data_IF_874581376354
#
_entry.id   IF_874581376354
#
_cell.length_a   1.000
_cell.length_b   1.000
_cell.length_c   1.000
_cell.angle_alpha   90.00
_cell.angle_beta   90.00
_cell.angle_gamma   90.00
#
_symmetry.space_group_name_H-M   'P 1'
#
loop_
_entity.id
_entity.type
_entity.pdbx_description
1 polymer ?
#
# COMPACT_ATOMS: atom_id res chain seq x y z
N UNK A 1 42.52 -42.89 -16.85
CA UNK A 1 41.99 -43.45 -17.69
C UNK A 1 40.69 -44.27 -17.73
N UNK A 2 39.47 -44.25 -16.98
CA UNK A 2 38.24 -45.23 -17.36
C UNK A 2 38.30 -46.63 -17.57
N UNK A 3 37.65 -47.84 -16.22
CA UNK A 3 36.98 -48.57 -17.01
C UNK A 3 35.86 -48.14 -16.09
N UNK A 4 34.24 -48.66 -16.42
CA UNK A 4 33.07 -49.11 -16.33
C UNK A 4 32.93 -49.69 -17.28
N UNK A 5 32.45 -50.79 -17.02
CA UNK A 5 31.63 -52.03 -17.60
C UNK A 5 30.26 -51.99 -17.78
N UNK A 6 29.33 -51.85 -18.45
CA UNK A 6 27.95 -51.91 -18.50
C UNK A 6 27.60 -53.54 -18.72
N UNK A 7 26.93 -53.90 -17.79
CA UNK A 7 26.33 -55.31 -17.81
C UNK A 7 24.91 -55.27 -18.21
N UNK A 8 24.79 -55.70 -19.19
CA UNK A 8 23.56 -56.40 -20.07
C UNK A 8 22.60 -57.68 -18.80
N UNK A 9 20.98 -57.37 -19.09
CA UNK A 9 20.41 -58.40 -19.01
C UNK A 9 19.11 -57.52 -19.61
N UNK A 10 18.57 -58.88 -20.83
CA UNK A 10 17.21 -58.55 -21.09
C UNK A 10 15.97 -59.27 -20.29
N UNK A 11 15.36 -59.08 -20.32
CA UNK A 11 13.73 -60.09 -19.55
C UNK A 11 12.76 -59.31 -20.64
N UNK A 12 12.27 -59.85 -21.39
CA UNK A 12 10.61 -59.59 -22.18
C UNK A 12 9.69 -60.45 -21.05
N UNK A 13 8.52 -59.58 -21.01
CA UNK A 13 7.36 -60.34 -20.24
C UNK A 13 5.68 -59.68 -21.20
N UNK A 14 5.03 -60.34 -21.35
CA UNK A 14 4.34 -60.14 -22.52
C UNK A 14 2.59 -59.27 -21.89
N UNK A 15 2.38 -58.66 -22.79
CA UNK A 15 0.65 -58.19 -23.28
C UNK A 15 -0.36 -58.12 -22.25
N UNK A 16 -0.69 -57.10 -21.98
CA UNK A 16 -1.99 -57.61 -21.45
C UNK A 16 -2.71 -55.83 -21.96
N UNK A 17 -3.79 -56.57 -23.43
CA UNK A 17 -5.07 -55.62 -23.92
C UNK A 17 -5.85 -54.81 -22.87
N UNK A 18 -6.35 -53.91 -22.20
CA UNK A 18 -7.69 -53.59 -22.22
C UNK A 18 -8.33 -51.69 -22.68
N UNK A 19 -9.08 -52.03 -23.28
CA UNK A 19 -9.77 -51.29 -24.13
C UNK A 19 -10.62 -50.66 -23.35
N UNK A 20 -10.73 -49.09 -23.45
CA UNK A 20 -11.94 -48.10 -23.62
C UNK A 20 -11.76 -46.71 -22.73
N UNK A 21 -11.25 -45.85 -22.74
CA UNK A 21 -12.69 -44.56 -23.06
C UNK A 21 -12.29 -43.49 -23.86
N UNK A 22 -13.12 -43.03 -25.16
CA UNK A 22 -13.65 -41.88 -25.18
C UNK A 22 -13.61 -41.06 -24.14
N UNK A 23 -12.74 -39.67 -24.41
CA UNK A 23 -12.97 -38.61 -24.51
C UNK A 23 -12.03 -37.86 -24.98
N UNK A 24 -13.00 -37.19 -26.13
CA UNK A 24 -13.43 -35.39 -26.80
C UNK A 24 -12.41 -34.72 -25.79
N UNK A 25 -11.48 -34.62 -27.16
CA UNK A 25 -10.79 -33.41 -27.78
C UNK A 25 -12.00 -31.77 -28.12
N UNK A 26 -11.91 -30.94 -27.03
CA UNK A 26 -12.35 -29.73 -27.20
C UNK A 26 -11.39 -28.37 -26.34
N UNK A 27 -11.03 -27.62 -27.33
CA UNK A 27 -11.16 -26.25 -27.25
C UNK A 27 -9.09 -26.07 -26.94
N UNK A 28 -8.66 -26.12 -27.54
CA UNK A 28 -6.94 -25.19 -27.50
C UNK A 28 -7.52 -23.14 -27.64
N UNK A 29 -8.30 -23.12 -26.42
CA UNK A 29 -8.68 -21.55 -26.47
C UNK A 29 -7.15 -21.17 -25.94
N UNK A 30 -6.27 -21.21 -26.38
CA UNK A 30 -5.10 -20.03 -25.88
C UNK A 30 -5.79 -18.52 -25.68
N UNK A 31 -6.51 -18.37 -24.20
CA UNK A 31 -6.65 -17.29 -23.81
C UNK A 31 -5.42 -16.44 -23.57
N UNK A 32 -4.89 -15.52 -24.12
CA UNK A 32 -3.74 -14.51 -23.77
C UNK A 32 -4.53 -13.88 -22.66
N UNK A 33 -3.73 -14.01 -21.41
CA UNK A 33 -3.83 -13.70 -20.12
C UNK A 33 -3.19 -12.42 -20.68
N UNK A 34 -4.04 -11.06 -20.47
CA UNK A 34 -2.99 -9.82 -20.65
C UNK A 34 -2.30 -9.47 -19.08
N UNK A 35 -0.73 -9.35 -19.12
CA UNK A 35 -0.17 -9.28 -18.12
C UNK A 35 -0.95 -8.03 -16.43
N UNK A 36 -2.33 -7.96 -16.82
CA UNK A 36 -2.27 -6.68 -15.96
C UNK A 36 -3.76 -7.35 -15.07
N UNK A 37 -4.27 -8.32 -15.16
CA UNK A 37 -5.61 -8.92 -14.65
C UNK A 37 -5.08 -9.33 -13.01
N UNK A 38 -4.70 -8.01 -12.37
CA UNK A 38 -4.09 -8.15 -10.55
C UNK A 38 -5.54 -9.17 -10.00
N UNK A 39 -5.41 -10.25 -9.30
CA UNK A 39 -7.08 -10.83 -8.69
C UNK A 39 -7.37 -9.30 -7.68
N UNK A 40 -8.46 -9.09 -7.78
CA UNK A 40 -9.31 -8.13 -6.75
C UNK A 40 -9.03 -8.49 -5.21
N UNK A 41 -8.26 -8.44 -4.51
CA UNK A 41 -8.38 -8.77 -2.95
C UNK A 41 -10.19 -7.62 -2.39
N UNK A 42 -10.57 -8.69 -1.73
CA UNK A 42 -11.79 -8.09 -1.28
C UNK A 42 -11.33 -8.12 0.38
N UNK A 43 -10.80 -6.57 1.24
CA UNK A 43 -10.14 -6.29 1.98
C UNK A 43 -11.30 -6.51 3.03
N UNK A 44 -11.25 -6.89 4.46
CA UNK A 44 -11.99 -7.03 5.24
C UNK A 44 -11.76 -5.25 6.39
N UNK A 45 -11.60 -4.16 5.94
CA UNK A 45 -12.00 -3.00 6.00
C UNK A 45 -13.17 -2.36 6.56
N UNK A 46 -13.38 -1.49 7.44
CA UNK A 46 -14.63 -0.63 7.69
C UNK A 46 -15.28 0.32 6.08
N UNK A 47 -16.47 -0.30 6.05
CA UNK A 47 -17.64 0.53 4.57
C UNK A 47 -16.57 1.74 4.53
N UNK A 48 -16.90 2.95 5.61
CA UNK A 48 -16.34 3.98 5.21
C UNK A 48 -15.43 4.07 4.50
N UNK A 49 -13.61 3.33 4.89
CA UNK A 49 -12.72 2.97 4.28
C UNK A 49 -12.61 2.88 2.75
N UNK A 50 -13.29 1.56 2.13
CA UNK A 50 -13.88 1.27 1.06
C UNK A 50 -14.66 2.62 0.07
N UNK A 51 -15.02 3.72 0.79
CA UNK A 51 -16.12 4.42 0.52
C UNK A 51 -14.57 5.79 -0.11
N UNK A 52 -13.73 5.81 0.38
CA UNK A 52 -12.30 6.37 0.23
C UNK A 52 -11.24 6.14 -0.91
N UNK A 53 -11.16 4.41 -0.96
CA UNK A 53 -10.48 4.37 -1.80
C UNK A 53 -11.18 2.72 -2.59
N UNK A 54 -11.04 2.61 -3.71
CA UNK A 54 -11.65 1.34 -4.19
C UNK A 54 -10.45 0.24 -3.81
N UNK A 55 -11.30 -1.23 -3.94
CA UNK A 55 -10.75 -2.44 -3.38
C UNK A 55 -9.27 -2.74 -4.34
N UNK A 56 -9.40 -2.17 -6.04
CA UNK A 56 -8.95 -2.43 -6.99
C UNK A 56 -7.32 -1.74 -6.70
N UNK A 57 -7.69 -0.26 -6.53
CA UNK A 57 -6.88 0.54 -6.28
C UNK A 57 -5.75 -0.33 -4.74
N UNK A 58 -6.73 -0.35 -3.83
CA UNK A 58 -5.74 -0.78 -2.21
C UNK A 58 -5.02 -2.03 -2.78
N UNK A 59 -5.71 -3.02 -3.78
CA UNK A 59 -4.91 -4.49 -4.24
C UNK A 59 -3.70 -3.99 -4.74
N UNK A 60 -3.56 -3.26 -5.86
CA UNK A 60 -2.46 -2.46 -6.69
C UNK A 60 -1.28 -1.94 -5.63
N UNK A 61 -1.72 -0.90 -4.18
CA UNK A 61 -0.88 -0.43 -3.69
C UNK A 61 -0.32 -1.46 -2.58
N UNK A 62 -0.73 -2.54 -2.06
CA UNK A 62 -0.65 -3.97 -1.62
C UNK A 62 0.63 -4.33 -2.42
N UNK A 63 0.44 -5.20 -3.94
CA UNK A 63 1.03 -5.47 -4.62
C UNK A 63 2.47 -4.66 -4.78
N UNK A 64 2.55 -3.37 -4.18
CA UNK A 64 3.62 -2.76 -4.34
C UNK A 64 4.48 -2.30 -3.23
N UNK A 65 4.17 -3.07 -1.78
CA UNK A 65 4.71 -2.98 -1.30
C UNK A 65 3.54 -1.95 -0.12
N UNK A 66 2.65 -1.79 0.23
CA UNK A 66 2.10 -0.92 1.08
C UNK A 66 1.56 -1.85 1.83
N UNK A 67 1.70 -2.04 2.85
CA UNK A 67 0.80 -3.28 4.05
C UNK A 67 -0.83 -2.32 4.31
N UNK A 68 -1.79 -3.18 3.98
CA UNK A 68 -3.26 -2.78 4.70
C UNK A 68 -3.91 -3.48 6.03
N UNK A 69 -3.98 -3.53 7.51
CA UNK A 69 -4.37 -4.00 8.44
C UNK A 69 -5.41 -3.90 8.66
N UNK A 70 -6.06 -5.05 8.14
CA UNK A 70 -7.91 -5.16 8.22
C UNK A 70 -8.32 -5.44 9.92
N UNK A 71 -9.75 -5.48 9.64
CA UNK A 71 -10.76 -5.71 10.89
C UNK A 71 -11.19 -4.13 11.52
N UNK A 72 -11.95 -3.86 11.56
CA UNK A 72 -13.08 -3.04 12.44
C UNK A 72 -12.80 -2.75 13.79
N UNK A 73 -11.94 -2.99 14.86
CA UNK A 73 -11.66 -2.81 15.92
C UNK A 73 -10.04 -2.29 16.45
N UNK A 74 -9.56 -1.28 15.47
CA UNK A 74 -8.58 -0.92 15.75
C UNK A 74 -8.12 -0.35 16.85
N UNK A 75 -6.78 -0.37 17.44
CA UNK A 75 -6.29 0.06 18.55
C UNK A 75 -6.63 1.74 18.75
N UNK A 76 -6.38 2.53 19.76
CA UNK A 76 -6.21 3.68 20.32
C UNK A 76 -5.27 4.19 19.64
N UNK A 77 -5.22 5.28 18.33
CA UNK A 77 -4.47 5.60 17.81
C UNK A 77 -3.44 7.07 18.20
N UNK A 78 -4.54 7.65 19.18
CA UNK A 78 -4.49 8.88 19.57
C UNK A 78 -2.88 9.69 20.02
N UNK A 79 -2.12 10.75 19.78
CA UNK A 79 -1.46 10.84 20.36
C UNK A 79 -0.81 12.44 19.16
N UNK A 80 0.40 12.61 18.90
CA UNK A 80 1.52 13.07 18.00
C UNK A 80 2.38 12.42 17.50
N UNK A 81 2.40 11.97 16.11
CA UNK A 81 3.59 11.24 16.06
C UNK A 81 4.65 12.27 14.67
N UNK A 82 5.64 12.11 14.78
CA UNK A 82 6.28 12.55 13.85
C UNK A 82 7.14 11.47 12.89
N UNK A 83 6.79 11.83 11.76
CA UNK A 83 6.60 10.94 10.45
C UNK A 83 8.18 11.59 9.75
N UNK A 84 8.94 11.78 10.20
CA UNK A 84 10.65 11.77 9.87
C UNK A 84 11.15 10.53 8.78
N UNK A 85 12.35 10.80 8.34
CA UNK A 85 12.94 9.69 7.72
C UNK A 85 12.55 8.36 6.48
N UNK A 86 11.14 9.04 6.35
CA UNK A 86 10.18 8.84 5.33
C UNK A 86 11.26 8.51 4.04
N UNK A 87 11.34 7.18 3.09
CA UNK A 87 11.93 6.78 2.13
C UNK A 87 11.02 6.49 1.01
N UNK A 88 11.04 6.93 -0.33
CA UNK A 88 10.57 7.07 -1.65
C UNK A 88 10.91 4.87 -1.49
N UNK A 89 10.03 4.56 -1.71
CA UNK A 89 9.52 3.51 -2.32
C UNK A 89 9.30 2.88 -3.64
N UNK A 90 8.17 3.47 -3.69
CA UNK A 90 7.33 3.20 -5.51
C UNK A 90 6.27 4.42 -5.50
N UNK A 91 6.52 4.62 -7.10
CA UNK A 91 5.29 5.44 -7.74
C UNK A 91 4.54 4.47 -8.44
N UNK A 92 3.21 4.62 -8.54
CA UNK A 92 2.56 3.94 -9.64
C UNK A 92 2.60 5.02 -11.19
N UNK A 93 2.89 6.17 -11.18
CA UNK A 93 3.53 6.32 -12.24
C UNK A 93 4.74 6.24 -13.15
N UNK A 94 4.77 6.06 -14.17
CA UNK A 94 5.38 5.13 -14.65
C UNK A 94 6.57 6.06 -15.46
N UNK A 95 6.20 7.11 -15.65
CA UNK A 95 6.70 8.44 -16.19
C UNK A 95 7.28 9.47 -14.95
N UNK A 96 7.02 8.85 -13.91
CA UNK A 96 7.60 9.89 -12.79
C UNK A 96 8.60 8.92 -12.30
N UNK A 97 10.01 9.81 -12.79
CA UNK A 97 11.36 9.71 -12.47
C UNK A 97 12.57 10.38 -11.66
N UNK A 98 11.61 11.19 -11.26
CA UNK A 98 11.83 12.41 -10.11
C UNK A 98 12.59 11.91 -8.86
N UNK A 99 11.93 10.03 -8.57
CA UNK A 99 12.70 9.83 -7.14
C UNK A 99 13.09 8.50 -7.44
N UNK A 100 14.05 8.33 -7.19
CA UNK A 100 15.02 6.90 -6.93
C UNK A 100 14.53 5.94 -5.39
N UNK A 101 14.09 4.93 -5.59
CA UNK A 101 14.09 3.98 -3.71
C UNK A 101 15.11 4.66 -3.03
N UNK A 102 14.50 4.88 -1.88
CA UNK A 102 15.67 4.98 -1.16
C UNK A 102 15.74 6.57 -0.87
N UNK A 103 14.97 7.20 -1.50
CA UNK A 103 15.14 9.19 -1.48
C UNK A 103 14.02 9.40 -0.40
N UNK A 104 14.81 10.69 0.26
CA UNK A 104 14.32 11.18 2.06
C UNK A 104 12.86 11.89 0.96
N UNK A 105 11.85 11.85 1.86
CA UNK A 105 10.62 12.39 1.67
C UNK A 105 10.59 13.62 3.28
N UNK A 106 10.06 14.34 2.74
CA UNK A 106 9.34 15.60 3.32
C UNK A 106 8.69 14.64 4.98
N UNK A 107 9.04 15.40 5.64
CA UNK A 107 9.08 15.29 7.37
C UNK A 107 7.09 15.55 7.55
N UNK A 108 6.95 15.20 8.33
CA UNK A 108 5.39 15.29 8.65
C UNK A 108 5.27 15.09 10.24
N UNK A 109 4.19 15.98 11.29
CA UNK A 109 4.21 15.45 11.85
C UNK A 109 2.35 15.53 11.89
N UNK A 110 1.77 14.26 12.28
CA UNK A 110 0.09 14.17 12.09
C UNK A 110 -0.16 14.36 14.07
N UNK A 111 -1.42 14.43 14.07
CA UNK A 111 -2.00 14.35 15.35
C UNK A 111 -3.65 13.89 15.27
N UNK A 112 -3.52 12.87 15.91
CA UNK A 112 -5.21 11.91 15.73
C UNK A 112 -5.32 12.10 17.65
N UNK A 113 -6.60 12.77 17.58
CA UNK A 113 -7.47 12.82 18.49
C UNK A 113 -9.40 12.93 18.44
N UNK A 114 -10.46 12.83 19.32
CA UNK A 114 -11.20 12.44 19.49
C UNK A 114 -11.62 11.16 18.89
N UNK A 115 -10.97 9.68 19.08
CA UNK A 115 -11.09 8.46 18.14
C UNK A 115 -11.95 8.23 18.69
N UNK A 116 -13.11 7.55 17.78
CA UNK A 116 -14.58 6.89 18.12
C UNK A 116 -15.14 5.77 17.45
N UNK A 117 -14.23 4.33 17.83
CA UNK A 117 -14.16 3.13 17.34
C UNK A 117 -13.48 3.60 15.94
N UNK A 118 -13.95 3.44 15.10
CA UNK A 118 -12.63 3.16 13.52
C UNK A 118 -12.74 4.79 13.13
N UNK A 119 -13.17 6.23 13.62
CA UNK A 119 -13.67 7.36 13.20
C UNK A 119 -12.57 8.10 13.94
N UNK A 120 -11.60 8.54 13.10
CA UNK A 120 -10.37 10.14 14.18
C UNK A 120 -10.44 11.09 13.54
N UNK A 121 -10.22 12.00 14.30
CA UNK A 121 -9.49 13.59 13.51
C UNK A 121 -8.60 13.61 13.20
N UNK A 122 -7.42 14.21 12.83
CA UNK A 122 -6.24 14.10 12.20
C UNK A 122 -6.33 15.45 11.88
N UNK A 123 -4.93 16.09 12.56
CA UNK A 123 -4.41 17.13 12.28
C UNK A 123 -2.73 16.96 11.55
N UNK A 124 -2.33 17.81 10.46
CA UNK A 124 -1.15 17.48 9.95
C UNK A 124 -0.50 18.65 9.39
N UNK A 125 1.10 18.97 9.59
CA UNK A 125 1.59 19.80 9.38
C UNK A 125 3.07 19.17 8.34
N UNK A 126 3.54 19.97 7.41
CA UNK A 126 4.82 19.24 6.99
C UNK A 126 5.91 20.08 7.54
N UNK A 127 7.01 19.59 7.60
CA UNK A 127 7.82 19.91 8.71
C UNK A 127 9.04 20.26 7.94
N UNK A 128 9.75 19.66 6.76
CA UNK A 128 10.52 20.27 5.36
C UNK A 128 9.81 20.10 4.48
N UNK A 129 10.98 20.98 3.25
CA UNK A 129 10.56 21.94 2.18
C UNK A 129 10.24 22.90 2.18
N UNK A 130 9.64 23.39 2.79
CA UNK A 130 9.33 25.33 2.80
C UNK A 130 7.78 24.74 2.12
N UNK A 131 7.43 23.80 2.16
CA UNK A 131 5.55 23.96 1.68
C UNK A 131 4.61 23.60 2.80
N UNK A 132 4.27 24.86 3.27
CA UNK A 132 3.23 25.38 4.59
C UNK A 132 2.29 24.65 4.26
N UNK A 133 2.25 23.62 4.12
CA UNK A 133 0.54 22.24 4.21
C UNK A 133 0.47 21.71 5.37
N UNK A 134 -1.02 22.53 5.51
CA UNK A 134 -1.37 21.93 6.93
C UNK A 134 -2.96 21.67 7.05
N UNK A 135 -3.13 20.36 7.17
CA UNK A 135 -4.75 20.27 7.13
C UNK A 135 -5.51 19.98 9.34
N UNK A 136 -6.38 20.56 9.54
CA UNK A 136 -6.98 20.72 10.77
C UNK A 136 -8.30 19.52 10.58
N UNK A 137 -8.97 18.99 11.48
CA UNK A 137 -9.91 18.50 12.06
C UNK A 137 -10.58 17.32 10.82
N UNK A 138 -9.58 16.66 9.82
CA UNK A 138 -10.08 16.31 9.16
C UNK A 138 -10.21 15.17 9.43
N UNK A 139 -11.19 14.18 9.11
CA UNK A 139 -12.05 12.97 9.26
C UNK A 139 -11.39 11.80 9.00
N UNK A 140 -10.68 11.26 9.56
CA UNK A 140 -10.39 9.69 9.02
C UNK A 140 -10.79 8.28 9.47
N UNK A 141 -10.85 7.52 8.98
CA UNK A 141 -11.36 6.19 8.97
C UNK A 141 -10.06 5.15 9.42
N UNK A 142 -10.22 4.45 10.57
CA UNK A 142 -8.86 3.81 10.90
C UNK A 142 -9.50 2.39 10.71
N UNK A 143 -8.39 1.32 9.93
CA UNK A 143 -8.97 0.05 9.89
C UNK A 143 -7.81 -1.02 11.07
N UNK A 144 -7.76 -2.06 11.39
CA UNK A 144 -7.15 -2.46 12.22
C UNK A 144 -7.46 -3.61 13.39
N UNK A 145 -6.70 -4.65 14.07
CA UNK A 145 -6.95 -4.97 15.12
C UNK A 145 -5.73 -5.56 15.89
N UNK A 146 -5.66 -5.61 17.36
CA UNK A 146 -4.98 -5.39 18.05
C UNK A 146 -3.79 -4.34 18.36
N UNK A 147 -2.66 -4.02 18.29
CA UNK A 147 -2.08 -2.70 18.06
C UNK A 147 -1.57 -2.37 16.61
N UNK A 148 -2.21 -3.19 15.39
CA UNK A 148 -1.61 -2.74 14.02
C UNK A 148 -2.73 -1.95 13.35
N UNK A 149 -2.64 -0.69 12.78
CA UNK A 149 -3.80 -0.18 12.02
C UNK A 149 -3.70 0.60 10.76
N UNK A 150 -4.30 0.64 9.61
CA UNK A 150 -4.28 0.97 9.17
C UNK A 150 -5.30 2.70 8.78
N UNK A 151 -4.89 3.86 8.73
CA UNK A 151 -6.04 4.94 8.52
C UNK A 151 -6.16 5.50 7.25
N UNK A 152 -7.09 5.50 6.52
CA UNK A 152 -7.48 6.61 5.31
C UNK A 152 -7.90 7.93 5.68
N UNK A 153 -7.21 8.62 5.34
CA UNK A 153 -7.37 10.54 5.34
C UNK A 153 -8.22 10.86 4.14
N UNK A 154 -8.70 11.63 3.99
CA UNK A 154 -9.23 12.31 2.49
C UNK A 154 -9.70 13.66 3.24
N UNK A 155 -8.37 15.26 2.55
CA UNK A 155 -8.44 16.25 3.10
C UNK A 155 -8.26 16.90 1.59
N UNK A 156 -8.20 18.22 1.50
CA UNK A 156 -7.64 19.45 0.69
C UNK A 156 -6.25 19.65 1.40
N UNK A 157 -5.86 20.09 0.73
CA UNK A 157 -4.08 20.21 0.88
C UNK A 157 -3.67 21.72 -0.10
N UNK A 158 -2.77 22.08 -0.22
CA UNK A 158 -1.89 22.99 -0.90
C UNK A 158 -0.73 22.94 -0.78
N UNK A 159 -0.04 21.74 -1.88
CA UNK A 159 0.98 21.46 -2.60
C UNK A 159 1.73 22.44 -3.99
N UNK A 160 2.70 22.84 -3.41
CA UNK A 160 3.51 23.60 -4.21
C UNK A 160 2.65 24.76 -4.84
N UNK A 161 1.78 25.82 -4.17
CA UNK A 161 1.04 26.43 -4.20
C UNK A 161 -0.11 26.19 -5.38
N UNK A 162 -0.26 24.66 -5.49
CA UNK A 162 -1.67 24.09 -6.44
C UNK A 162 -2.81 23.96 -5.18
N UNK A 163 -3.98 24.03 -5.61
CA UNK A 163 -5.15 23.22 -5.01
C UNK A 163 -5.12 22.03 -5.42
N UNK A 164 -5.44 20.95 -4.09
CA UNK A 164 -5.63 19.95 -4.47
C UNK A 164 -6.74 19.13 -3.58
N UNK A 165 -7.01 17.93 -3.94
CA UNK A 165 -7.53 17.17 -2.59
C UNK A 165 -6.64 15.41 -2.57
N UNK A 166 -6.02 15.73 -1.49
CA UNK A 166 -4.98 13.85 -1.39
C UNK A 166 -6.29 12.84 -0.84
N UNK A 167 -5.91 12.27 -1.09
CA UNK A 167 -5.62 10.93 -0.24
C UNK A 167 -4.24 10.20 0.86
N UNK A 168 -4.24 9.79 2.02
CA UNK A 168 -3.01 10.03 2.43
C UNK A 168 -3.61 8.08 3.16
N UNK A 169 -2.49 8.04 2.82
CA UNK A 169 -2.49 6.24 3.73
C UNK A 169 -1.56 6.15 5.35
N UNK A 170 -1.46 5.81 6.25
CA UNK A 170 -0.93 5.68 7.36
C UNK A 170 -0.72 4.02 7.80
N UNK A 171 -0.19 3.15 8.05
CA UNK A 171 -0.23 2.03 8.15
C UNK A 171 0.92 1.70 9.18
N UNK A 172 0.58 1.10 9.98
CA UNK A 172 1.81 0.34 11.20
C UNK A 172 1.13 -0.42 12.22
N UNK A 173 2.16 -0.81 13.01
CA UNK A 173 2.26 -1.01 14.61
C UNK A 173 2.24 -0.20 15.69
N UNK A 174 1.62 0.36 16.41
CA UNK A 174 1.31 1.28 17.54
C UNK A 174 1.95 0.05 18.53
N UNK A 175 3.25 1.17 19.25
CA UNK A 175 4.01 0.65 20.28
C UNK A 175 4.12 2.05 21.01
N UNK A 176 4.58 1.78 22.12
CA UNK A 176 4.80 3.05 23.59
C UNK A 176 5.77 4.27 22.94
N UNK A 177 6.59 3.63 22.19
CA UNK A 177 7.28 4.87 21.58
C UNK A 177 6.92 5.33 19.92
N UNK A 178 5.61 4.93 19.55
CA UNK A 178 5.46 5.55 18.35
C UNK A 178 4.98 4.44 17.34
N UNK A 179 4.89 4.46 16.05
CA UNK A 179 4.31 3.78 14.67
C UNK A 179 5.38 2.60 14.43
N UNK A 180 5.89 1.76 14.53
CA UNK A 180 6.85 0.58 13.92
C UNK A 180 6.20 0.45 12.37
N UNK A 181 7.33 0.03 11.60
CA UNK A 181 7.04 -0.39 10.25
C UNK A 181 6.23 0.10 9.41
N UNK A 182 5.92 1.84 10.11
CA UNK A 182 5.42 2.63 8.96
C UNK A 182 5.53 2.77 7.42
N UNK A 183 4.20 2.31 7.16
CA UNK A 183 4.29 2.74 5.51
C UNK A 183 3.09 4.02 5.19
N UNK A 184 3.62 4.54 4.57
CA UNK A 184 3.07 6.21 4.02
C UNK A 184 2.59 5.96 2.42
N UNK A 185 1.63 6.43 2.17
CA UNK A 185 0.46 6.29 1.07
C UNK A 185 0.30 7.89 0.79
N UNK A 186 0.72 8.28 -0.30
CA UNK A 186 -0.03 9.59 -0.89
C UNK A 186 -0.59 9.33 -2.27
N UNK A 187 -1.64 10.05 -2.36
CA UNK A 187 -2.74 10.43 -3.96
C UNK A 187 -3.24 11.57 -3.90
N UNK A 188 -2.82 12.21 -5.50
CA UNK A 188 -3.76 13.06 -5.71
C UNK A 188 -5.14 13.06 -6.13
N UNK A 189 -6.45 13.07 -5.79
CA UNK A 189 -7.57 12.98 -6.18
C UNK A 189 -8.26 13.75 -7.09
N UNK A 190 -7.73 14.92 -6.94
CA UNK A 190 -8.34 16.06 -7.59
C UNK A 190 -6.77 17.25 -7.44
N UNK A 191 -6.83 18.11 -8.72
CA UNK A 191 -6.07 19.21 -8.76
C UNK A 191 -6.37 20.67 -9.37
N UNK A 192 -5.99 21.53 -9.06
CA UNK A 192 -6.40 22.62 -10.70
C UNK A 192 -4.67 23.33 -10.65
N UNK A 193 -3.84 22.38 -11.20
CA UNK A 193 -2.83 22.48 -11.80
C UNK A 193 -2.60 22.72 -13.60
N UNK A 194 -2.82 23.61 -14.35
CA UNK A 194 -2.48 23.95 -15.67
C UNK A 194 -1.25 23.51 -15.86
N UNK A 195 -0.26 23.50 -15.29
CA UNK A 195 1.23 23.62 -15.07
C UNK A 195 2.22 22.34 -15.22
N UNK A 196 1.38 21.10 -15.09
CA UNK A 196 1.81 19.76 -14.33
C UNK A 196 2.74 20.07 -13.19
N UNK A 197 2.64 20.86 -12.24
CA UNK A 197 3.29 20.93 -10.80
C UNK A 197 3.68 19.52 -9.86
N UNK A 198 2.43 19.56 -9.80
CA UNK A 198 2.10 18.24 -8.35
C UNK A 198 1.89 16.86 -9.30
N UNK A 199 1.92 15.68 -8.60
CA UNK A 199 1.38 14.53 -9.04
C UNK A 199 0.12 14.47 -9.81
N UNK A 200 0.51 13.54 -11.32
CA UNK A 200 -0.70 13.40 -11.42
C UNK A 200 -1.66 12.39 -11.03
N UNK A 201 -3.56 13.20 -11.23
CA UNK A 201 -4.48 12.43 -10.49
C UNK A 201 -4.26 11.43 -10.68
N UNK A 202 -4.88 10.11 -9.47
CA UNK A 202 -5.36 8.94 -9.63
C UNK A 202 -3.64 8.14 -9.66
N UNK A 203 -2.52 8.50 -9.32
CA UNK A 203 -1.08 7.92 -9.20
C UNK A 203 -1.29 8.22 -7.98
N UNK A 204 -0.25 6.78 -7.58
CA UNK A 204 0.17 7.08 -6.03
C UNK A 204 1.64 7.04 -5.59
N UNK A 205 2.24 7.42 -4.83
CA UNK A 205 3.28 7.17 -3.91
C UNK A 205 3.12 6.81 -2.69
N UNK A 206 4.32 5.75 -2.59
CA UNK A 206 4.37 4.52 -0.88
C UNK A 206 5.71 5.20 -1.09
N UNK A 207 5.54 5.25 0.49
CA UNK A 207 6.92 5.50 1.30
C UNK A 207 7.19 4.45 2.60
N UNK A 208 8.51 4.30 2.61
CA UNK A 208 8.54 3.70 4.22
C UNK A 208 9.71 4.30 5.25
N UNK A 209 9.31 4.08 6.49
CA UNK A 209 10.31 4.30 7.46
C UNK A 209 11.46 3.60 8.07
N UNK A 210 12.41 4.21 7.51
CA UNK A 210 14.06 3.48 7.23
C UNK A 210 14.16 2.77 8.82
N UNK A 211 13.90 3.66 10.19
CA UNK A 211 14.46 3.87 11.04
C UNK A 211 13.21 2.94 11.95
N UNK A 212 12.86 2.02 11.02
CA UNK A 212 11.78 1.06 11.71
C UNK A 212 10.41 2.02 12.91
N UNK A 213 10.77 2.93 13.18
CA UNK A 213 9.75 3.30 14.20
C UNK A 213 9.86 5.29 14.13
N UNK A 214 8.43 5.41 13.77
CA UNK A 214 7.66 6.87 13.74
C UNK A 214 7.57 7.54 15.14
N UNK A 215 8.17 8.39 15.74
CA UNK A 215 8.49 8.89 17.25
C UNK A 215 6.57 9.28 17.06
N UNK A 216 6.58 8.79 18.78
CA UNK A 216 5.75 9.55 19.04
C UNK A 216 5.88 10.52 20.17
N UNK A 217 5.52 12.07 19.93
CA UNK A 217 5.55 13.61 20.06
C UNK A 217 4.61 13.74 21.41
N UNK A 218 5.38 14.30 22.03
CA UNK A 218 4.55 15.48 23.02
C UNK A 218 3.79 16.95 22.72
N UNK A 219 4.70 17.29 21.94
CA UNK A 219 4.49 18.92 21.25
C UNK A 219 4.23 18.94 19.38
N UNK A 220 3.10 19.35 19.26
CA UNK A 220 2.79 19.69 18.02
C UNK A 220 3.10 20.63 17.59
#
# INVERSE_FOLDING_TARGET
MKKTIYTLCAGVFALLTVIGCSKSDDNDSKKNKDKNDVEVTNFNIPKEAKAILPDKTLTEMVANGMTIHEGTNPPNIEGIYLLDNLKFLYTSDPDDHYFTKGDPAADYKYKFYDQQGVKVKSNYKVLKFGVFDTATGSGAIISGSGNKFTVFLSHAANTEGVKNNDITLISGELTSQGIKNLVYVLTVTQKDDSNNKIMKVGTYRIFTHYESIAQKVTVY
#
